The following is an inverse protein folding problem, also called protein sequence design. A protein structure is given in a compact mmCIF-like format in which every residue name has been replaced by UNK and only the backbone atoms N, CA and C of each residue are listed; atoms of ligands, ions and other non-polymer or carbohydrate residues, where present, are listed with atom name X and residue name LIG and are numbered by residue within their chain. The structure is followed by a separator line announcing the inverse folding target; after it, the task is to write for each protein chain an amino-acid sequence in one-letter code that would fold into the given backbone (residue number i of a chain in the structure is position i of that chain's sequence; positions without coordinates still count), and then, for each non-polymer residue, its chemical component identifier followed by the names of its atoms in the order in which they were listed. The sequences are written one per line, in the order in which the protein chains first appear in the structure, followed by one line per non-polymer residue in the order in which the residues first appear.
data_IF_566193820856
#
_entry.id   IF_566193820856
#
_cell.length_a   1.000
_cell.length_b   1.000
_cell.length_c   1.000
_cell.angle_alpha   90.00
_cell.angle_beta   90.00
_cell.angle_gamma   90.00
#
_symmetry.space_group_name_H-M   'P 1'
#
loop_
_entity.id
_entity.type
_entity.pdbx_description
1 polymer ?
#
# COMPACT_ATOMS: atom_id res chain seq x y z
N UNK A 1 24.06 -35.81 12.07
CA UNK A 1 23.75 -34.66 10.97
C UNK A 1 22.41 -34.67 11.30
N UNK A 2 21.51 -33.99 12.66
CA UNK A 2 20.29 -33.47 12.06
C UNK A 2 19.57 -32.82 11.30
N UNK A 3 19.33 -33.16 10.39
CA UNK A 3 18.26 -32.10 9.49
C UNK A 3 17.26 -31.70 10.17
N UNK A 4 17.54 -29.69 10.67
CA UNK A 4 16.35 -28.69 10.82
C UNK A 4 14.87 -29.47 10.19
N UNK A 5 14.32 -29.85 11.62
CA UNK A 5 12.80 -29.78 11.42
C UNK A 5 12.73 -28.48 10.83
N UNK A 6 11.75 -27.99 10.37
CA UNK A 6 11.36 -26.40 10.07
C UNK A 6 9.88 -26.26 11.31
N UNK A 7 11.10 -25.45 12.02
CA UNK A 7 10.02 -25.06 12.94
C UNK A 7 8.42 -24.93 13.07
N UNK A 8 7.37 -25.00 13.22
CA UNK A 8 5.98 -24.90 12.98
C UNK A 8 5.69 -23.62 13.73
N UNK A 9 5.54 -22.31 12.53
CA UNK A 9 4.97 -21.08 13.52
C UNK A 9 4.17 -21.21 14.29
N UNK A 10 4.10 -20.36 15.92
CA UNK A 10 3.34 -20.19 16.42
C UNK A 10 2.22 -20.20 16.04
N UNK A 11 1.78 -18.97 15.05
CA UNK A 11 0.54 -19.14 14.24
C UNK A 11 0.12 -19.90 13.67
N UNK A 12 0.44 -20.56 13.08
CA UNK A 12 -0.35 -22.18 12.38
C UNK A 12 -0.36 -22.83 12.88
N UNK A 13 0.21 -23.26 14.40
CA UNK A 13 -0.35 -24.22 15.58
C UNK A 13 -1.30 -23.87 16.01
N UNK A 14 -1.61 -22.20 16.20
CA UNK A 14 -3.12 -22.12 17.12
C UNK A 14 -4.15 -22.17 15.98
N UNK A 15 -3.96 -21.24 14.97
CA UNK A 15 -4.88 -21.55 14.09
C UNK A 15 -5.43 -23.28 13.72
N UNK A 16 -4.47 -24.22 13.51
CA UNK A 16 -4.20 -25.47 13.32
C UNK A 16 -5.48 -26.24 14.51
N UNK A 17 -5.14 -25.60 16.02
CA UNK A 17 -5.57 -26.10 16.97
C UNK A 17 -7.09 -25.45 17.45
N UNK A 18 -7.13 -24.32 17.04
CA UNK A 18 -8.38 -23.65 16.95
C UNK A 18 -9.78 -24.41 15.99
N UNK A 19 -9.28 -24.30 14.88
CA UNK A 19 -10.21 -25.47 13.84
C UNK A 19 -9.90 -26.57 14.29
N UNK A 20 -9.33 -27.42 14.89
CA UNK A 20 -9.20 -28.85 15.37
C UNK A 20 -10.44 -28.89 16.63
N UNK A 21 -9.94 -28.17 17.62
CA UNK A 21 -10.88 -27.74 18.76
C UNK A 21 -12.79 -27.53 18.32
N UNK A 22 -12.60 -26.48 17.27
CA UNK A 22 -14.33 -26.15 16.76
C UNK A 22 -15.00 -27.02 16.12
N UNK A 23 -14.22 -27.88 14.88
CA UNK A 23 -14.90 -28.91 13.80
C UNK A 23 -14.58 -29.95 14.77
N UNK A 24 -13.94 -30.44 15.53
CA UNK A 24 -14.03 -31.89 16.17
C UNK A 24 -13.10 -32.98 15.33
N UNK A 25 -11.73 -31.95 14.36
CA UNK A 25 -10.99 -32.69 13.97
C UNK A 25 -9.93 -32.96 14.17
N UNK A 26 -8.75 -34.02 13.89
CA UNK A 26 -7.38 -34.28 14.39
C UNK A 26 -6.47 -32.98 14.12
N UNK A 27 -5.38 -32.88 14.61
CA UNK A 27 -4.58 -32.03 14.60
C UNK A 27 -3.76 -32.08 12.91
N UNK A 28 -3.46 -33.34 12.71
CA UNK A 28 -2.71 -33.81 11.49
C UNK A 28 -3.84 -33.93 10.21
N UNK A 29 -4.86 -33.96 10.61
CA UNK A 29 -6.10 -33.63 9.69
C UNK A 29 -5.91 -32.14 9.15
N UNK A 30 -6.07 -31.42 9.76
CA UNK A 30 -6.14 -29.82 9.86
C UNK A 30 -4.64 -29.85 8.95
N UNK A 31 -4.06 -29.95 9.27
CA UNK A 31 -2.72 -29.97 8.48
C UNK A 31 -2.82 -30.46 7.06
N UNK A 32 -3.26 -31.54 6.66
CA UNK A 32 -3.65 -31.97 5.46
C UNK A 32 -4.68 -31.08 5.09
N UNK A 33 -5.49 -30.47 5.42
CA UNK A 33 -6.58 -30.10 4.66
C UNK A 33 -5.84 -28.41 4.22
N UNK A 34 -5.07 -27.81 5.27
CA UNK A 34 -4.27 -26.81 5.16
C UNK A 34 -3.43 -26.97 4.07
N UNK A 35 -2.61 -27.82 3.70
CA UNK A 35 -1.19 -27.96 2.65
C UNK A 35 -2.28 -28.27 1.62
N UNK A 36 -3.32 -28.95 1.30
CA UNK A 36 -4.28 -28.94 0.51
C UNK A 36 -4.94 -27.19 -0.30
N UNK A 37 -5.67 -27.08 0.84
CA UNK A 37 -6.08 -25.30 0.56
C UNK A 37 -4.71 -24.60 0.08
N UNK A 38 -3.63 -24.64 0.89
CA UNK A 38 -2.07 -24.43 0.39
C UNK A 38 -1.86 -24.52 -1.54
N UNK A 39 -1.93 -25.76 -1.71
CA UNK A 39 -1.31 -26.18 -3.02
C UNK A 39 -2.80 -25.64 -4.22
N UNK A 40 -3.93 -25.62 -3.84
CA UNK A 40 -5.06 -25.12 -4.60
C UNK A 40 -5.24 -23.77 -4.62
N UNK A 41 -4.33 -22.92 -4.00
CA UNK A 41 -4.02 -21.76 -3.87
C UNK A 41 -2.63 -21.26 -4.69
N UNK A 42 -1.79 -22.55 -5.56
CA UNK A 42 -0.76 -22.41 -6.19
C UNK A 42 0.28 -22.57 -5.13
N UNK A 43 0.07 -23.03 -3.95
CA UNK A 43 1.63 -23.40 -3.13
C UNK A 43 2.41 -22.22 -2.94
N UNK A 44 1.98 -20.76 -3.17
CA UNK A 44 2.62 -19.85 -3.15
C UNK A 44 2.41 -19.55 -1.66
N UNK A 45 1.42 -19.34 -1.17
CA UNK A 45 0.54 -18.84 0.68
C UNK A 45 1.31 -19.62 1.30
N UNK A 46 1.88 -18.91 2.44
CA UNK A 46 2.31 -19.13 4.09
C UNK A 46 1.43 -20.44 4.56
N UNK A 47 1.89 -21.57 5.07
CA UNK A 47 1.10 -22.46 5.94
C UNK A 47 0.19 -21.67 6.87
N UNK A 48 0.68 -20.76 7.20
CA UNK A 48 0.13 -19.92 8.42
C UNK A 48 -1.34 -19.23 7.39
N UNK A 49 -1.55 -18.68 6.42
CA UNK A 49 -2.04 -17.81 5.44
C UNK A 49 -3.16 -18.90 4.91
N UNK A 50 -2.75 -20.10 4.15
CA UNK A 50 -3.90 -21.28 3.98
C UNK A 50 -4.35 -21.72 5.54
N UNK A 51 -3.64 -21.84 6.04
CA UNK A 51 -4.35 -22.11 7.68
C UNK A 51 -5.96 -21.30 7.90
N UNK A 52 -5.23 -20.04 8.28
CA UNK A 52 -5.98 -18.26 7.95
C UNK A 52 -7.32 -18.89 7.53
N UNK A 53 -7.19 -19.24 6.00
CA UNK A 53 -8.18 -19.36 5.04
C UNK A 53 -8.85 -20.63 5.35
N UNK A 54 -8.42 -21.57 5.17
CA UNK A 54 -8.87 -22.95 6.30
C UNK A 54 -9.96 -22.38 6.96
N UNK A 55 -9.06 -21.77 7.82
CA UNK A 55 -10.51 -21.77 9.37
C UNK A 55 -11.98 -20.60 8.59
N UNK A 56 -11.66 -19.61 8.61
CA UNK A 56 -12.46 -18.63 7.63
C UNK A 56 -13.69 -19.27 6.57
N UNK A 57 -13.32 -20.24 5.60
CA UNK A 57 -13.95 -21.20 5.10
C UNK A 57 -14.92 -22.20 6.23
N UNK A 58 -14.39 -22.48 6.79
CA UNK A 58 -15.06 -22.96 7.72
C UNK A 58 -15.45 -22.38 9.36
N UNK A 59 -16.08 -21.19 8.76
CA UNK A 59 -16.49 -20.48 9.83
C UNK A 59 -15.98 -19.94 11.25
N UNK A 60 -14.31 -20.55 11.59
CA UNK A 60 -13.46 -20.52 12.80
C UNK A 60 -13.31 -19.18 12.76
N UNK A 61 -13.60 -18.36 13.15
CA UNK A 61 -13.14 -16.82 13.59
C UNK A 61 -11.84 -16.82 14.52
N UNK A 62 -10.43 -16.79 13.69
CA UNK A 62 -9.28 -17.02 14.39
C UNK A 62 -8.74 -15.18 14.38
N UNK A 63 -8.81 -15.19 15.79
CA UNK A 63 -7.82 -13.65 16.03
C UNK A 63 -6.58 -14.02 16.24
N UNK A 64 -5.86 -13.31 15.05
CA UNK A 64 -4.45 -13.20 15.24
C UNK A 64 -3.96 -12.32 16.64
N UNK A 65 -3.45 -13.31 17.33
CA UNK A 65 -2.68 -12.36 18.72
C UNK A 65 -2.21 -11.17 18.28
N UNK A 66 -2.40 -10.39 19.74
CA UNK A 66 -1.10 -9.23 19.10
C UNK A 66 0.11 -10.31 18.97
N UNK A 67 0.96 -9.67 17.70
CA UNK A 67 2.62 -10.65 18.15
C UNK A 67 2.96 -10.15 19.30
N UNK A 68 3.03 -10.51 20.16
CA UNK A 68 3.41 -10.22 21.47
C UNK A 68 5.36 -10.05 21.53
N UNK A 69 5.85 -11.13 20.30
CA UNK A 69 6.99 -10.85 20.50
C UNK A 69 7.50 -9.53 19.56
N UNK A 70 8.15 -8.41 20.39
CA UNK A 70 8.77 -7.33 20.07
C UNK A 70 9.47 -7.46 18.61
N UNK A 71 9.07 -6.49 17.43
CA UNK A 71 9.63 -7.20 16.40
C UNK A 71 9.63 -8.14 15.29
N UNK A 72 8.21 -8.96 15.46
CA UNK A 72 7.78 -9.91 14.25
C UNK A 72 6.13 -9.45 13.88
N UNK A 73 6.68 -9.19 12.41
CA UNK A 73 5.94 -8.34 11.52
C UNK A 73 5.33 -9.39 10.93
N UNK A 74 4.12 -9.23 10.04
CA UNK A 74 3.59 -9.58 8.46
C UNK A 74 4.13 -9.35 7.45
N UNK A 75 4.68 -10.14 6.95
CA UNK A 75 5.08 -10.09 5.60
C UNK A 75 3.93 -9.67 4.75
N UNK A 76 4.04 -8.10 3.61
CA UNK A 76 3.01 -7.92 2.54
C UNK A 76 2.63 -9.28 1.71
N UNK A 77 3.37 -9.96 1.47
CA UNK A 77 2.80 -11.06 0.58
C UNK A 77 2.08 -12.29 1.58
N UNK A 78 1.85 -12.15 2.96
CA UNK A 78 1.54 -13.18 4.03
C UNK A 78 -0.07 -12.10 3.85
N UNK A 79 -0.47 -11.30 3.31
CA UNK A 79 -1.45 -10.40 3.91
C UNK A 79 -2.76 -10.78 3.18
N UNK A 80 -4.16 -10.83 3.57
CA UNK A 80 -5.27 -11.45 2.64
C UNK A 80 -6.36 -10.09 3.48
N UNK A 81 -7.40 -9.54 2.10
CA UNK A 81 -8.43 -9.52 2.51
C UNK A 81 -9.35 -10.00 3.74
N UNK A 82 -9.93 -9.17 4.88
CA UNK A 82 -10.40 -9.85 5.99
C UNK A 82 -9.87 -9.79 6.91
N UNK A 83 -8.53 -9.80 6.87
CA UNK A 83 -7.37 -9.64 7.85
C UNK A 83 -7.67 -8.66 9.23
N UNK A 84 -7.56 -9.08 10.43
CA UNK A 84 -7.58 -7.78 11.22
C UNK A 84 -6.19 -8.19 11.90
N UNK A 85 -6.53 -7.09 12.94
CA UNK A 85 -5.00 -6.67 13.77
C UNK A 85 -3.86 -7.31 13.98
N UNK A 86 -3.50 -6.84 12.58
CA UNK A 86 -2.69 -7.13 11.74
C UNK A 86 -1.37 -6.15 12.15
N UNK A 87 -0.20 -6.79 12.11
CA UNK A 87 0.93 -5.81 12.60
C UNK A 87 2.14 -6.09 11.78
N UNK A 88 2.66 -4.44 11.01
CA UNK A 88 3.76 -5.04 9.72
C UNK A 88 4.71 -3.77 9.95
N UNK A 89 6.04 -3.89 9.25
CA UNK A 89 6.77 -3.19 9.13
C UNK A 89 6.78 -2.77 7.89
N UNK A 90 6.90 -1.12 7.43
CA UNK A 90 6.57 -1.16 5.87
C UNK A 90 7.53 0.03 5.57
N UNK A 91 8.44 0.52 4.69
CA UNK A 91 8.92 1.63 4.21
C UNK A 91 7.68 2.59 2.99
N UNK A 92 7.78 3.75 3.62
CA UNK A 92 7.07 4.82 2.98
C UNK A 92 7.73 4.83 1.28
N UNK A 93 6.97 4.34 0.79
CA UNK A 93 7.67 4.70 -0.92
C UNK A 93 7.08 5.64 -1.28
N UNK A 94 5.34 6.51 -1.11
CA UNK A 94 4.86 7.53 -1.35
C UNK A 94 3.43 8.67 -0.63
N UNK A 95 4.13 9.16 -0.46
CA UNK A 95 2.99 9.93 0.59
C UNK A 95 1.66 10.81 -0.69
N UNK A 96 0.82 10.12 -0.89
CA UNK A 96 -0.32 10.89 -1.53
C UNK A 96 -0.99 11.84 -0.58
N UNK A 97 -1.75 13.40 -1.45
CA UNK A 97 -3.01 13.71 -0.54
C UNK A 97 -3.72 13.51 0.64
N UNK A 98 -3.66 14.00 1.53
CA UNK A 98 -4.87 13.87 2.62
C UNK A 98 -6.48 14.48 1.90
N UNK A 99 -6.97 13.74 1.95
CA UNK A 99 -8.70 13.82 1.32
C UNK A 99 -9.46 14.22 2.56
N UNK A 100 -10.89 14.82 2.71
CA UNK A 100 -11.62 14.92 3.62
C UNK A 100 -12.43 13.96 2.71
N UNK A 101 -13.00 13.30 3.98
CA UNK A 101 -14.56 12.69 3.26
C UNK A 101 -15.64 12.82 4.08
N UNK A 102 -16.76 12.95 3.38
CA UNK A 102 -18.08 13.84 4.43
C UNK A 102 -19.15 11.94 4.29
N UNK A 103 -19.22 10.95 4.99
CA UNK A 103 -20.51 10.41 5.14
C UNK A 103 -21.79 11.05 5.02
N UNK A 104 -22.67 10.18 4.31
CA UNK A 104 -24.18 10.97 4.06
C UNK A 104 -24.97 11.09 5.62
N UNK A 105 -24.14 10.29 6.81
CA UNK A 105 -24.80 10.62 8.04
C UNK A 105 -23.64 10.55 9.23
N UNK A 106 -22.48 11.22 9.17
CA UNK A 106 -22.05 11.96 9.81
C UNK A 106 -20.61 12.69 9.71
N UNK A 107 -19.74 12.76 10.75
CA UNK A 107 -18.77 13.87 10.83
C UNK A 107 -17.79 13.68 9.67
N UNK A 108 -17.00 14.48 9.02
CA UNK A 108 -16.32 14.86 8.04
C UNK A 108 -14.93 13.97 8.82
N UNK A 109 -14.40 13.02 7.95
CA UNK A 109 -13.35 12.61 8.20
C UNK A 109 -12.27 12.64 7.62
N UNK A 110 -10.58 12.77 7.76
CA UNK A 110 -9.89 12.96 7.16
C UNK A 110 -9.01 11.60 6.89
N UNK A 111 -8.80 11.34 5.56
CA UNK A 111 -7.71 10.16 5.35
C UNK A 111 -6.78 10.34 4.62
N UNK A 112 -5.28 9.93 5.09
CA UNK A 112 -4.44 10.02 4.05
C UNK A 112 -4.35 8.43 3.18
N UNK A 113 -3.66 8.76 2.67
CA UNK A 113 -2.95 6.96 1.63
C UNK A 113 -1.48 7.28 1.63
N UNK A 114 -1.08 6.79 1.61
CA UNK A 114 0.51 6.09 1.48
C UNK A 114 1.00 4.94 0.67
N UNK A 115 1.55 4.77 -0.11
CA UNK A 115 1.98 4.01 -0.84
C UNK A 115 3.51 3.28 -0.01
N UNK A 116 3.35 1.86 0.59
CA UNK A 116 4.25 1.62 1.28
C UNK A 116 4.74 -0.20 0.88
N UNK A 117 5.75 -0.53 1.61
CA UNK A 117 6.67 -1.35 0.73
C UNK A 117 7.25 -1.97 2.10
N UNK A 118 7.35 -3.52 2.24
CA UNK A 118 8.45 -4.29 3.11
C UNK A 118 9.93 -4.55 2.32
N UNK A 119 9.73 -4.19 1.29
CA UNK A 119 10.78 -4.58 0.38
C UNK A 119 10.95 -5.59 -1.00
N UNK A 120 9.36 -6.78 -0.70
CA UNK A 120 9.30 -7.56 -1.43
C UNK A 120 7.79 -7.27 -2.17
N UNK A 121 7.18 -6.63 -1.72
CA UNK A 121 5.92 -6.45 -1.98
C UNK A 121 5.12 -5.09 -1.56
N UNK A 122 4.29 -4.50 -2.68
CA UNK A 122 3.82 -3.17 -2.48
C UNK A 122 2.19 -3.15 -1.59
N UNK A 123 2.01 -2.02 -1.21
CA UNK A 123 0.35 -2.17 -0.28
C UNK A 123 0.14 -0.50 -0.10
N UNK A 124 -0.60 -0.17 -0.22
CA UNK A 124 -1.70 1.02 0.29
C UNK A 124 -1.59 0.85 1.66
N UNK A 125 -1.61 2.00 2.85
CA UNK A 125 -1.42 2.26 3.60
C UNK A 125 -2.56 3.73 4.14
N UNK A 126 -3.92 3.32 4.73
CA UNK A 126 -4.49 4.16 4.81
C UNK A 126 -4.95 4.58 6.02
N UNK A 127 -4.48 6.02 6.28
CA UNK A 127 -4.51 6.88 7.42
C UNK A 127 -5.99 7.35 7.78
N UNK A 128 -6.62 6.92 9.08
CA UNK A 128 -8.04 7.94 9.34
C UNK A 128 -8.48 8.42 9.98
N UNK A 129 -9.02 9.60 10.60
CA UNK A 129 -9.01 10.29 11.15
C UNK A 129 -7.79 11.10 12.12
N UNK A 130 -7.76 11.20 13.03
CA UNK A 130 -6.80 11.65 13.86
C UNK A 130 -5.36 10.80 13.41
N UNK A 131 -5.37 9.80 12.62
CA UNK A 131 -3.69 9.18 12.11
C UNK A 131 -3.33 10.02 11.05
N UNK A 132 -4.46 10.41 10.37
CA UNK A 132 -4.73 11.35 9.29
C UNK A 132 -3.74 12.38 8.82
N UNK A 133 -3.22 13.24 10.40
CA UNK A 133 -2.86 14.32 10.84
C UNK A 133 -1.57 14.29 10.76
N UNK A 134 -0.97 12.73 11.31
CA UNK A 134 0.85 12.75 10.87
C UNK A 134 1.08 13.14 9.33
N UNK A 135 0.48 12.61 8.15
CA UNK A 135 0.78 13.06 6.87
C UNK A 135 0.36 14.70 6.85
N UNK A 136 -0.95 15.17 7.19
CA UNK A 136 -1.16 16.48 7.16
C UNK A 136 -0.05 17.20 7.63
N UNK A 137 0.29 17.44 8.73
CA UNK A 137 1.43 18.10 9.43
C UNK A 137 2.76 17.47 9.07
N UNK A 138 2.74 16.89 7.81
CA UNK A 138 3.88 16.50 7.27
C UNK A 138 4.83 16.05 8.35
N UNK A 139 4.85 14.77 9.25
CA UNK A 139 6.12 14.18 10.34
C UNK A 139 6.15 12.60 9.40
N UNK A 140 5.46 12.75 8.41
CA UNK A 140 6.06 11.29 7.58
C UNK A 140 6.01 11.55 5.93
N UNK A 141 6.81 11.37 5.91
CA UNK A 141 7.84 11.63 4.08
C UNK A 141 8.81 10.39 3.91
N UNK A 142 8.79 10.47 2.42
CA UNK A 142 9.08 8.90 1.89
C UNK A 142 10.69 8.86 2.66
N UNK A 143 10.40 7.35 2.59
CA UNK A 143 11.96 6.44 2.72
C UNK A 143 11.64 6.70 4.80
N UNK A 144 10.48 6.91 5.51
CA UNK A 144 10.23 7.10 7.17
C UNK A 144 10.09 5.61 6.62
N UNK A 145 9.92 4.71 7.85
CA UNK A 145 9.91 3.35 8.28
C UNK A 145 8.41 3.52 9.59
N UNK A 146 7.26 3.14 8.97
CA UNK A 146 6.01 3.13 9.49
C UNK A 146 5.78 1.59 10.32
N UNK A 147 6.00 1.12 12.04
CA UNK A 147 5.65 0.57 12.37
C UNK A 147 3.87 0.65 12.40
N UNK A 148 3.22 -0.01 12.33
CA UNK A 148 1.48 -0.61 11.94
C UNK A 148 0.99 -1.44 13.04
N UNK A 149 0.42 -1.29 13.73
CA UNK A 149 -0.53 -2.07 14.89
C UNK A 149 -1.75 -2.03 14.87
N UNK A 150 -2.31 -3.85 14.69
CA UNK A 150 -3.70 -3.27 14.87
C UNK A 150 -4.56 -2.73 14.02
N UNK A 151 -3.96 -3.35 12.61
CA UNK A 151 -4.48 -2.40 11.46
C UNK A 151 -5.49 -3.52 10.56
N UNK A 152 -5.95 -3.20 10.22
CA UNK A 152 -7.59 -4.27 8.75
C UNK A 152 -7.09 -4.33 7.76
N UNK A 153 -6.76 -5.89 7.14
CA UNK A 153 -6.67 -5.87 5.55
C UNK A 153 -8.02 -5.86 4.45
N UNK A 154 -7.95 -4.87 3.43
CA UNK A 154 -9.14 -4.72 2.49
C UNK A 154 -8.39 -5.29 1.10
N UNK A 155 -9.04 -5.35 0.28
CA UNK A 155 -8.81 -5.81 -1.26
C UNK A 155 -8.78 -4.46 -1.59
N UNK A 156 -7.73 -3.84 -2.20
CA UNK A 156 -7.80 -2.13 -2.86
C UNK A 156 -8.21 -2.74 -4.42
N UNK A 157 -7.84 -1.29 -5.25
CA UNK A 157 -7.80 -1.53 -6.70
C UNK A 157 -6.40 -1.98 -7.19
N UNK A 158 -6.76 -2.80 -8.68
CA UNK A 158 -5.70 -2.89 -9.19
C UNK A 158 -4.45 -3.78 -8.28
N UNK A 159 -4.79 -4.72 -7.62
CA UNK A 159 -4.17 -6.12 -7.35
C UNK A 159 -3.75 -5.53 -5.89
N UNK A 160 -3.20 -4.24 -5.64
CA UNK A 160 -2.52 -3.91 -4.28
C UNK A 160 -3.79 -3.96 -3.34
N UNK A 161 -3.16 -5.03 -1.54
CA UNK A 161 -3.75 -4.70 -0.98
C UNK A 161 -4.25 -3.05 -0.21
N UNK A 162 -5.28 -2.70 0.65
CA UNK A 162 -5.63 -1.90 1.42
C UNK A 162 -5.12 -2.35 3.08
N UNK A 163 -4.09 -1.78 3.28
CA UNK A 163 -3.93 -1.74 5.08
C UNK A 163 -4.77 -0.64 5.73
N UNK A 164 -5.46 -0.47 6.50
CA UNK A 164 -6.40 0.76 7.17
C UNK A 164 -6.24 0.87 8.32
N UNK A 165 -5.46 1.88 8.61
CA UNK A 165 -5.11 2.36 10.50
C UNK A 165 -6.53 3.15 11.05
N UNK A 166 -6.84 2.33 11.68
CA UNK A 166 -8.48 3.05 12.13
C UNK A 166 -8.57 3.66 13.48
N UNK A 167 -9.01 3.96 14.29
CA UNK A 167 -8.69 4.79 15.78
C UNK A 167 -7.66 3.70 17.26
N UNK A 168 -8.56 2.56 16.36
CA UNK A 168 -8.09 1.38 17.43
C UNK A 168 -6.50 1.04 16.92
N UNK A 169 -6.11 0.75 15.58
CA UNK A 169 -4.36 0.72 15.39
C UNK A 169 -3.54 2.08 15.80
N UNK A 170 -2.51 1.68 15.93
CA UNK A 170 -0.97 2.39 16.26
C UNK A 170 -0.54 2.99 15.32
N UNK A 171 -0.16 3.76 14.85
CA UNK A 171 1.34 3.58 13.89
C UNK A 171 2.95 4.30 14.65
N UNK A 172 3.39 3.87 14.53
CA UNK A 172 4.62 4.23 15.06
C UNK A 172 6.01 4.63 13.93
N UNK A 173 6.17 6.31 13.78
CA UNK A 173 6.98 6.63 12.70
C UNK A 173 8.33 6.61 13.00
N UNK A 174 9.46 5.69 12.67
CA UNK A 174 10.76 4.98 12.69
C UNK A 174 11.20 4.52 13.85
N UNK A 175 10.23 3.72 14.31
CA UNK A 175 10.37 3.21 15.62
C UNK A 175 11.85 2.29 16.15
N UNK A 176 12.86 2.73 16.01
CA UNK A 176 14.02 2.37 15.91
C UNK A 176 13.89 0.66 16.15
N UNK A 177 13.53 0.09 15.03
CA UNK A 177 13.77 -1.82 14.85
C UNK A 177 14.64 -2.27 14.12
N UNK A 178 15.06 -2.94 14.40
CA UNK A 178 16.44 -3.92 14.04
C UNK A 178 16.10 -4.66 12.69
N UNK A 179 15.18 -4.35 12.43
CA UNK A 179 14.64 -5.06 11.12
C UNK A 179 15.31 -4.01 9.59
N UNK A 180 15.92 -4.22 8.81
CA UNK A 180 16.09 -3.51 7.68
C UNK A 180 15.61 -3.23 6.84
N UNK A 181 14.52 -2.74 5.77
CA UNK A 181 13.97 -2.29 5.33
C UNK A 181 14.28 -1.66 4.11
N UNK A 182 14.87 -2.21 2.78
CA UNK A 182 15.55 -1.18 1.72
C UNK A 182 15.12 -0.30 1.76
N UNK A 183 15.56 0.85 1.30
CA UNK A 183 15.72 2.23 1.38
C UNK A 183 15.53 2.01 -0.63
N UNK A 184 14.54 3.04 -0.60
CA UNK A 184 14.01 3.51 -1.70
C UNK A 184 14.40 4.37 -2.74
N UNK A 185 15.05 4.34 -3.79
CA UNK A 185 15.89 5.24 -4.86
C UNK A 185 14.86 6.09 -5.65
N UNK A 186 14.88 7.65 -5.40
CA UNK A 186 14.13 7.88 -6.70
C UNK A 186 15.02 8.27 -7.30
N UNK A 187 14.22 8.37 -8.83
CA UNK A 187 14.67 8.07 -10.33
C UNK A 187 13.78 8.75 -10.78
N UNK A 188 14.13 9.71 -11.55
CA UNK A 188 13.40 10.60 -12.54
C UNK A 188 13.71 10.04 -13.90
N UNK A 189 12.65 9.50 -14.70
CA UNK A 189 12.59 9.11 -15.95
C UNK A 189 12.36 10.35 -16.71
N UNK A 190 13.46 10.14 -17.95
CA UNK A 190 13.32 11.00 -18.86
C UNK A 190 12.15 11.14 -19.88
N UNK A 191 11.33 12.44 -20.05
CA UNK A 191 10.18 12.53 -21.08
C UNK A 191 9.99 11.80 -21.94
N UNK A 192 11.08 11.45 -22.59
CA UNK A 192 10.97 10.48 -23.82
C UNK A 192 11.17 9.08 -23.49
N UNK A 193 10.92 8.64 -22.53
CA UNK A 193 11.25 7.21 -22.26
C UNK A 193 9.73 6.77 -21.43
N UNK A 194 8.76 7.29 -21.18
CA UNK A 194 7.38 7.54 -20.32
C UNK A 194 6.68 6.42 -21.37
N UNK A 195 6.63 6.55 -22.65
CA UNK A 195 6.30 5.30 -23.06
C UNK A 195 6.11 3.84 -23.02
N UNK A 196 7.45 3.46 -21.85
CA UNK A 196 7.49 2.19 -21.85
C UNK A 196 7.07 2.11 -20.51
N UNK A 197 6.29 3.32 -19.46
CA UNK A 197 5.48 3.09 -18.12
C UNK A 197 4.07 3.18 -18.05
N UNK A 198 3.23 3.25 -19.66
CA UNK A 198 2.11 2.98 -19.36
C UNK A 198 1.37 2.41 -18.37
N UNK A 199 0.40 3.58 -17.91
CA UNK A 199 -0.46 2.90 -16.65
C UNK A 199 0.31 3.27 -15.56
N UNK A 200 1.44 2.93 -15.30
CA UNK A 200 2.50 3.15 -14.04
C UNK A 200 2.29 4.66 -13.96
N UNK A 201 2.92 4.53 -12.25
CA UNK A 201 2.97 5.92 -11.66
C UNK A 201 4.73 6.22 -11.71
N UNK A 202 5.12 7.24 -12.25
CA UNK A 202 6.47 7.54 -12.81
C UNK A 202 6.71 9.23 -11.87
N UNK A 203 7.90 9.32 -11.43
CA UNK A 203 8.96 10.60 -11.33
C UNK A 203 9.57 11.32 -12.15
N UNK A 204 9.08 12.46 -12.45
CA UNK A 204 9.73 13.52 -13.73
C UNK A 204 10.02 14.76 -13.19
N UNK A 205 11.46 14.87 -14.35
CA UNK A 205 11.18 16.37 -13.93
C UNK A 205 11.46 17.56 -15.14
N UNK A 206 11.29 18.35 -14.80
CA UNK A 206 11.21 18.95 -16.39
C UNK A 206 10.81 20.75 -16.16
N UNK A 207 10.42 21.48 -16.94
CA UNK A 207 9.97 22.92 -17.06
C UNK A 207 8.44 23.40 -17.76
N UNK A 208 7.44 24.00 -17.23
CA UNK A 208 6.14 24.05 -17.55
C UNK A 208 6.57 24.98 -18.68
N UNK A 209 6.51 25.05 -19.93
CA UNK A 209 6.42 25.43 -20.80
C UNK A 209 5.83 26.46 -21.14
N UNK A 210 4.17 26.24 -21.31
CA UNK A 210 2.92 26.82 -21.41
C UNK A 210 1.69 25.57 -20.23
N UNK A 211 0.60 26.91 -20.46
CA UNK A 211 -0.42 26.35 -19.52
C UNK A 211 -1.49 26.51 -20.94
N UNK A 212 -2.29 25.64 -21.01
CA UNK A 212 -3.51 25.82 -21.97
C UNK A 212 -4.93 26.80 -21.15
N UNK A 213 -5.41 27.33 -22.12
CA UNK A 213 -6.51 28.33 -21.10
C UNK A 213 -7.60 27.56 -21.17
N UNK A 214 -8.19 27.99 -20.00
CA UNK A 214 -9.12 26.85 -19.20
C UNK A 214 -9.18 25.96 -18.74
N UNK A 215 -10.31 25.46 -18.84
CA UNK A 215 -10.36 24.18 -17.80
C UNK A 215 -11.16 23.16 -18.37
N UNK A 216 -10.59 21.73 -18.54
CA UNK A 216 -11.31 20.61 -18.97
C UNK A 216 -12.52 20.43 -18.37
N UNK A 217 -13.69 19.86 -19.16
CA UNK A 217 -15.15 19.19 -18.56
C UNK A 217 -14.73 18.44 -17.25
N UNK A 218 -13.81 17.86 -16.91
CA UNK A 218 -14.14 17.28 -15.72
C UNK A 218 -12.72 17.68 -14.63
N UNK A 219 -12.40 19.19 -14.70
CA UNK A 219 -12.23 19.94 -13.91
C UNK A 219 -10.78 20.18 -13.76
N UNK A 220 -9.78 19.86 -15.05
CA UNK A 220 -8.23 19.87 -15.28
C UNK A 220 -7.53 20.96 -16.04
N UNK A 221 -6.42 21.53 -15.35
CA UNK A 221 -5.96 22.06 -15.88
C UNK A 221 -5.13 21.28 -16.78
N UNK A 222 -4.21 21.72 -18.16
CA UNK A 222 -3.34 20.97 -18.83
C UNK A 222 -2.06 22.17 -19.08
N UNK A 223 -0.88 21.46 -18.42
CA UNK A 223 0.08 22.06 -18.81
C UNK A 223 1.20 21.71 -19.68
N UNK A 224 1.84 21.98 -20.70
CA UNK A 224 2.96 21.63 -21.38
C UNK A 224 3.95 21.33 -20.33
N UNK A 225 4.65 20.21 -20.03
CA UNK A 225 5.92 20.02 -19.73
C UNK A 225 7.19 19.68 -20.79
N UNK A 226 8.35 20.29 -20.26
CA UNK A 226 9.26 19.65 -21.42
C UNK A 226 10.48 19.45 -20.48
N UNK A 227 11.57 18.69 -21.07
CA UNK A 227 12.75 18.28 -20.19
C UNK A 227 13.54 18.84 -21.78
N UNK A 228 14.78 18.68 -22.03
CA UNK A 228 15.75 18.40 -22.93
C UNK A 228 15.49 17.06 -23.91
N UNK A 229 15.01 15.98 -23.71
CA UNK A 229 14.62 15.31 -24.28
C UNK A 229 13.24 15.14 -25.36
N UNK A 230 11.94 15.90 -24.42
CA UNK A 230 10.77 16.40 -25.73
C UNK A 230 9.85 17.14 -24.40
N UNK A 231 8.56 17.34 -24.99
CA UNK A 231 7.28 17.83 -24.59
C UNK A 231 6.74 16.84 -24.48
N UNK A 232 5.41 16.45 -23.12
CA UNK A 232 4.59 16.23 -22.58
C UNK A 232 3.51 17.10 -22.62
N UNK A 233 2.04 16.29 -22.30
CA UNK A 233 0.41 17.11 -21.31
C UNK A 233 1.24 16.70 -20.46
N UNK A 234 1.27 17.99 -19.09
CA UNK A 234 0.95 17.32 -17.79
C UNK A 234 -0.35 17.87 -17.22
N UNK A 235 -1.45 17.35 -16.30
CA UNK A 235 -2.48 17.05 -17.06
C UNK A 235 -2.78 17.11 -15.32
N UNK A 236 -3.18 18.22 -14.88
CA UNK A 236 -3.67 18.44 -13.27
C UNK A 236 -4.69 18.72 -12.80
N UNK A 237 -5.61 18.06 -11.58
CA UNK A 237 -7.19 18.19 -10.82
C UNK A 237 -7.01 20.32 -10.94
N UNK A 238 -8.05 20.91 -11.11
CA UNK A 238 -7.43 22.19 -11.12
C UNK A 238 -7.65 22.61 -9.72
N UNK A 239 -8.22 21.71 -8.87
CA UNK A 239 -8.57 22.04 -7.10
C UNK A 239 -6.96 21.44 -6.82
N UNK A 240 -6.11 21.15 -7.09
CA UNK A 240 -4.26 20.95 -6.66
C UNK A 240 -3.87 22.00 -6.30
N UNK A 241 -3.42 22.15 -5.22
CA UNK A 241 -2.71 22.96 -4.68
C UNK A 241 -1.71 23.43 -5.54
N UNK A 242 -0.73 22.72 -5.90
CA UNK A 242 0.63 22.69 -7.00
C UNK A 242 -0.36 24.12 -8.26
N UNK A 243 -1.47 23.75 -8.86
CA UNK A 243 -1.62 24.80 -9.77
C UNK A 243 -1.73 26.26 -9.62
N UNK A 244 -1.37 26.47 -7.94
CA UNK A 244 -1.59 28.48 -7.89
C UNK A 244 0.20 28.55 -8.16
N UNK A 245 0.99 27.35 -8.55
CA UNK A 245 2.62 27.92 -8.60
C UNK A 245 3.48 27.63 -9.87
N UNK A 246 2.63 26.70 -10.71
CA UNK A 246 2.94 26.37 -11.97
C UNK A 246 2.92 27.57 -13.21
N UNK A 247 3.76 28.30 -13.56
CA UNK A 247 3.92 29.72 -13.92
C UNK A 247 4.70 28.74 -15.60
N UNK A 248 4.56 29.27 -16.62
CA UNK A 248 5.68 29.22 -17.67
C UNK A 248 6.95 29.44 -17.25
N UNK A 249 8.17 28.68 -17.08
CA UNK A 249 9.25 29.31 -16.95
C UNK A 249 9.85 28.33 -15.45
N UNK A 250 8.62 27.49 -15.09
CA UNK A 250 8.75 27.66 -13.65
C UNK A 250 9.35 25.82 -14.00
N UNK A 251 11.03 25.52 -13.20
CA UNK A 251 11.50 24.27 -13.00
C UNK A 251 10.34 23.33 -12.19
N UNK A 252 10.43 22.26 -12.48
CA UNK A 252 9.47 21.33 -11.51
C UNK A 252 9.70 19.91 -11.54
N UNK A 253 9.58 19.01 -10.49
CA UNK A 253 9.37 17.80 -10.34
C UNK A 253 8.08 17.39 -9.41
N UNK A 254 8.18 16.41 -10.47
CA UNK A 254 6.19 15.64 -10.61
C UNK A 254 6.42 13.92 -9.91
N UNK A 255 5.83 14.11 -8.86
CA UNK A 255 6.58 12.74 -8.37
C UNK A 255 4.75 11.96 -8.85
N UNK A 256 4.68 11.28 -8.85
CA UNK A 256 3.83 9.67 -9.01
C UNK A 256 2.76 10.18 -9.88
N UNK A 257 3.52 10.78 -11.21
CA UNK A 257 2.47 10.86 -11.91
C UNK A 257 1.78 9.81 -12.83
N UNK A 258 0.90 9.50 -13.01
CA UNK A 258 0.30 8.57 -13.73
C UNK A 258 0.49 8.65 -15.43
N UNK A 259 1.46 7.85 -16.31
CA UNK A 259 1.32 7.50 -17.62
C UNK A 259 0.39 7.63 -18.32
N UNK A 260 -0.50 7.88 -18.80
CA UNK A 260 -1.35 7.37 -19.72
C UNK A 260 -1.19 8.27 -21.41
N UNK A 261 -2.30 7.61 -22.13
CA UNK A 261 -2.21 7.81 -23.47
C UNK A 261 -3.55 9.38 -23.63
N UNK A 262 -2.92 10.18 -24.99
CA UNK A 262 -4.59 10.64 -25.62
C UNK A 262 -4.65 9.84 -26.45
N UNK A 263 -6.49 9.71 -26.95
CA UNK A 263 -6.70 8.95 -27.63
C UNK A 263 -6.35 9.41 -29.26
N UNK A 264 -5.11 10.52 -29.23
CA UNK A 264 -4.06 10.67 -30.57
C UNK A 264 -2.94 9.72 -30.57
N UNK A 265 -2.55 8.96 -29.35
CA UNK A 265 -1.46 7.93 -28.94
C UNK A 265 -0.28 9.11 -28.38
N UNK A 266 -0.30 10.37 -28.16
CA UNK A 266 0.46 11.30 -27.52
C UNK A 266 0.30 10.48 -25.84
N UNK A 267 1.67 10.15 -25.34
CA UNK A 267 1.81 10.17 -23.77
C UNK A 267 0.98 11.87 -22.82
N UNK A 268 0.59 10.91 -21.85
CA UNK A 268 0.12 12.22 -21.25
C UNK A 268 0.12 11.78 -19.62
#
# INVERSE_FOLDING_TARGET
MARGVKMESNTLRRIVEAIAREKGISRDEVLRMVEEERRRLGGIPSLEVAAYLLASKLGVKVELEKTEKPGSYLKLADLMPGMRRVRVLVRVARVYNVLSFKPKTGEEKLVARLKVTDGEKDAYLLLWGVKAEIVAKKLVKTNDVLEVSGAYVKRGRKGLLEISVDENATVNVNPGVGVEIPSIKREFIKLSELERFEGEEVDVEGYILSVRRGVTPHGRKVYVLADDTRQVRLVIPERHQAVNRLNPGVAVRVYGVKVGRLKSGTPI
#
